data_IF_726156382205
#
_entry.id   IF_726156382205
#
_cell.length_a   1.000
_cell.length_b   1.000
_cell.length_c   1.000
_cell.angle_alpha   90.00
_cell.angle_beta   90.00
_cell.angle_gamma   90.00
#
_symmetry.space_group_name_H-M   'P 1'
#
loop_
_entity.id
_entity.type
_entity.pdbx_description
1 polymer ?
#
# COMPACT_ATOMS: atom_id res chain seq x y z
N UNK A 1 -100.57 3.66 -6.82
CA UNK A 1 -99.26 3.78 -7.42
C UNK A 1 -98.45 4.02 -7.26
N UNK A 2 -97.32 3.39 -6.44
CA UNK A 2 -96.27 4.24 -6.04
C UNK A 2 -94.66 3.03 -6.71
N UNK A 3 -94.35 4.08 -7.83
CA UNK A 3 -93.14 2.93 -7.99
C UNK A 3 -91.54 3.44 -7.31
N UNK A 4 -91.43 2.44 -6.97
CA UNK A 4 -89.59 2.50 -5.76
C UNK A 4 -88.67 2.42 -6.88
N UNK A 5 -87.81 3.45 -6.96
CA UNK A 5 -86.74 3.03 -7.78
C UNK A 5 -85.90 2.81 -6.85
N UNK A 6 -85.21 1.56 -7.15
CA UNK A 6 -84.09 0.98 -6.63
C UNK A 6 -82.89 1.78 -7.12
N UNK A 7 -81.89 2.42 -6.68
CA UNK A 7 -80.46 3.13 -6.96
C UNK A 7 -79.40 1.64 -6.29
N UNK A 8 -78.78 0.93 -7.46
CA UNK A 8 -77.53 0.41 -6.89
C UNK A 8 -76.97 1.15 -7.05
N UNK A 9 -75.97 1.48 -5.95
CA UNK A 9 -74.82 1.94 -5.68
C UNK A 9 -73.20 0.83 -5.96
N UNK A 10 -72.90 0.87 -7.27
CA UNK A 10 -71.87 0.11 -7.18
C UNK A 10 -70.05 0.51 -6.75
N UNK A 11 -69.75 0.06 -5.35
CA UNK A 11 -68.62 0.22 -4.83
C UNK A 11 -67.39 -0.27 -5.45
N UNK A 12 -66.48 0.53 -6.50
CA UNK A 12 -65.16 0.21 -7.09
C UNK A 12 -64.23 0.20 -6.01
N UNK A 13 -64.21 -0.74 -5.52
CA UNK A 13 -62.63 -1.19 -4.98
C UNK A 13 -61.41 -1.13 -6.00
N UNK A 14 -61.07 0.22 -5.64
CA UNK A 14 -59.72 0.27 -6.22
C UNK A 14 -59.07 -0.46 -5.06
N UNK A 15 -58.19 -1.97 -6.03
CA UNK A 15 -57.23 -2.64 -5.19
C UNK A 15 -56.14 -2.01 -5.70
N UNK A 16 -55.65 -1.10 -4.82
CA UNK A 16 -53.71 -1.20 -4.69
C UNK A 16 -53.03 -2.10 -4.93
N UNK A 17 -52.30 -2.27 -5.70
CA UNK A 17 -51.33 -3.01 -6.12
C UNK A 17 -50.10 -2.80 -5.31
N UNK A 18 -49.55 -3.50 -4.13
CA UNK A 18 -48.80 -3.30 -3.79
C UNK A 18 -47.24 -2.87 -4.44
N UNK A 19 -46.40 -1.80 -4.41
CA UNK A 19 -45.34 -2.26 -5.36
C UNK A 19 -44.30 -3.09 -4.25
N UNK A 20 -44.10 -4.51 -4.75
CA UNK A 20 -43.31 -4.99 -4.51
C UNK A 20 -41.78 -3.91 -4.78
N UNK A 21 -41.12 -3.62 -3.69
CA UNK A 21 -39.88 -2.71 -4.10
C UNK A 21 -38.91 -4.52 -3.90
N UNK A 22 -38.69 -5.05 -5.22
CA UNK A 22 -37.73 -6.05 -5.08
C UNK A 22 -36.42 -5.64 -4.69
N UNK A 23 -35.88 -6.18 -3.13
CA UNK A 23 -34.75 -5.97 -3.04
C UNK A 23 -34.02 -6.94 -3.77
N UNK A 24 -33.35 -5.11 -4.96
CA UNK A 24 -32.64 -5.53 -5.57
C UNK A 24 -30.95 -6.73 -4.63
N UNK A 25 -31.00 -7.59 -5.14
CA UNK A 25 -29.89 -8.81 -5.15
C UNK A 25 -28.34 -8.16 -4.88
N UNK A 26 -28.19 -8.01 -3.87
CA UNK A 26 -26.67 -7.20 -3.10
C UNK A 26 -25.96 -7.61 -3.88
N UNK A 27 -24.97 -6.73 -5.01
CA UNK A 27 -23.97 -7.54 -5.42
C UNK A 27 -23.04 -8.26 -4.57
N UNK A 28 -22.87 -9.48 -5.30
CA UNK A 28 -21.40 -10.50 -4.51
C UNK A 28 -20.68 -10.81 -5.83
N UNK A 29 -18.92 -10.30 -5.53
CA UNK A 29 -18.13 -10.97 -6.45
C UNK A 29 -18.09 -12.64 -6.30
N UNK A 30 -17.69 -12.64 -7.77
CA UNK A 30 -17.16 -14.01 -7.76
C UNK A 30 -15.78 -13.91 -7.69
N UNK A 31 -14.51 -14.96 -7.21
CA UNK A 31 -12.99 -15.05 -7.47
C UNK A 31 -13.20 -15.48 -8.93
N UNK A 32 -11.65 -14.24 -9.52
CA UNK A 32 -11.32 -14.71 -10.69
C UNK A 32 -12.50 -13.90 -11.85
N UNK A 33 -13.89 -13.08 -11.69
CA UNK A 33 -14.21 -12.17 -12.22
C UNK A 33 -13.53 -11.07 -12.58
N UNK A 34 -13.52 -10.66 -14.03
CA UNK A 34 -12.53 -9.49 -14.67
C UNK A 34 -12.72 -8.43 -14.16
N UNK A 35 -12.05 -7.44 -13.42
CA UNK A 35 -11.98 -6.25 -13.82
C UNK A 35 -11.50 -5.22 -14.44
N UNK A 36 -10.76 -3.87 -14.33
CA UNK A 36 -10.13 -3.05 -15.54
C UNK A 36 -8.82 -3.78 -15.56
N UNK A 37 -7.99 -3.62 -14.63
CA UNK A 37 -6.39 -3.83 -14.96
C UNK A 37 -6.06 -5.36 -14.58
N UNK A 38 -7.01 -5.97 -13.65
CA UNK A 38 -6.48 -7.23 -12.79
C UNK A 38 -8.05 -7.92 -12.63
N UNK A 39 -8.03 -9.74 -12.46
CA UNK A 39 -9.42 -10.54 -12.11
C UNK A 39 -9.41 -10.19 -10.40
N UNK A 40 -10.22 -10.16 -9.42
CA UNK A 40 -10.53 -10.03 -8.63
C UNK A 40 -10.46 -11.59 -7.82
N UNK A 41 -9.12 -11.59 -6.97
CA UNK A 41 -9.57 -12.55 -6.38
C UNK A 41 -8.90 -11.93 -4.41
N UNK A 42 -9.81 -12.93 -3.41
CA UNK A 42 -9.47 -12.39 -2.32
C UNK A 42 -8.71 -12.80 -1.67
N UNK A 43 -7.94 -11.78 -1.23
CA UNK A 43 -6.75 -12.41 0.25
C UNK A 43 -7.03 -12.79 1.58
N UNK A 44 -6.72 -14.53 1.42
CA UNK A 44 -6.86 -14.94 2.54
C UNK A 44 -6.73 -13.54 3.69
N UNK A 45 -6.98 -14.38 4.89
CA UNK A 45 -7.17 -13.07 6.12
C UNK A 45 -6.71 -13.79 6.69
N UNK A 46 -5.86 -14.89 6.73
CA UNK A 46 -4.75 -15.35 7.65
C UNK A 46 -3.12 -14.48 7.03
N UNK A 47 -3.27 -14.43 5.31
CA UNK A 47 -2.31 -13.28 5.06
C UNK A 47 -1.71 -11.74 5.14
N UNK A 48 -3.49 -11.38 5.30
CA UNK A 48 -3.50 -10.23 5.54
C UNK A 48 -3.03 -9.64 7.04
N UNK A 49 -3.59 -10.15 7.86
CA UNK A 49 -2.49 -10.69 9.06
C UNK A 49 -1.43 -10.78 9.44
N UNK A 50 -0.94 -11.28 8.62
CA UNK A 50 0.53 -11.61 8.17
C UNK A 50 1.54 -10.68 7.96
N UNK A 51 0.60 -9.94 6.67
CA UNK A 51 0.61 -8.20 5.52
C UNK A 51 1.17 -7.39 6.82
N UNK A 52 0.08 -7.37 7.76
CA UNK A 52 -0.42 -6.41 8.83
C UNK A 52 1.37 -6.41 9.85
N UNK A 53 1.25 -7.49 9.90
CA UNK A 53 2.12 -8.00 11.03
C UNK A 53 3.85 -7.41 10.64
N UNK A 54 3.73 -7.63 9.26
CA UNK A 54 5.28 -7.88 8.61
C UNK A 54 5.59 -6.22 8.83
N UNK A 55 4.32 -5.55 8.41
CA UNK A 55 4.43 -4.01 8.24
C UNK A 55 4.14 -3.30 9.41
N UNK A 56 3.93 -4.22 11.18
CA UNK A 56 4.07 -3.45 12.32
C UNK A 56 2.86 -2.21 12.25
N UNK A 57 1.68 -2.75 11.40
CA UNK A 57 0.82 -1.42 11.05
C UNK A 57 -0.11 -1.09 13.08
N UNK A 58 0.10 0.16 12.96
CA UNK A 58 -0.45 0.76 14.23
C UNK A 58 -1.38 1.59 13.88
N UNK A 59 -1.70 2.01 15.18
CA UNK A 59 -3.36 3.63 15.10
C UNK A 59 -2.78 4.43 14.63
N UNK A 60 -1.23 5.02 14.32
CA UNK A 60 -0.89 6.06 13.72
C UNK A 60 -0.44 5.82 12.04
N UNK A 61 -0.39 5.08 11.50
CA UNK A 61 -0.78 4.15 10.40
C UNK A 61 -1.46 4.78 9.73
N UNK A 62 -1.78 5.16 7.94
CA UNK A 62 -2.39 5.58 7.23
C UNK A 62 -2.37 4.24 5.83
N UNK A 63 -3.14 3.35 6.07
CA UNK A 63 -2.76 2.43 4.96
C UNK A 63 -3.81 2.65 3.88
N UNK A 64 -2.93 2.60 2.47
CA UNK A 64 -3.72 2.46 1.28
C UNK A 64 -3.79 1.31 0.68
N UNK A 65 -4.64 0.77 0.12
CA UNK A 65 -5.04 -0.31 -0.87
C UNK A 65 -5.49 0.08 -2.33
N UNK A 66 -4.55 -0.09 -2.88
CA UNK A 66 -5.05 0.03 -4.63
C UNK A 66 -5.27 -1.13 -5.07
N UNK A 67 -6.89 -1.33 -5.92
CA UNK A 67 -7.38 -2.08 -6.39
C UNK A 67 -8.45 -2.79 -4.95
N UNK A 68 -8.87 -2.34 -4.29
CA UNK A 68 -9.09 -3.02 -2.70
C UNK A 68 -10.25 -3.87 -2.74
N UNK A 69 -10.88 -3.99 -3.88
CA UNK A 69 -12.06 -5.21 -3.98
C UNK A 69 -12.83 -4.91 -3.08
N UNK A 70 -13.04 -5.58 -2.76
CA UNK A 70 -14.14 -6.02 -0.97
C UNK A 70 -13.50 -5.23 -0.23
N UNK A 71 -12.61 -4.76 0.17
CA UNK A 71 -12.29 -4.04 1.20
C UNK A 71 -11.51 -4.56 2.49
N UNK A 72 -11.39 -6.01 2.70
CA UNK A 72 -10.69 -6.62 3.35
C UNK A 72 -9.21 -6.23 3.82
N UNK A 73 -8.17 -6.05 2.90
CA UNK A 73 -7.25 -5.13 3.60
C UNK A 73 -7.01 -3.94 4.60
N UNK A 74 -8.33 -3.50 4.04
CA UNK A 74 -8.42 -1.85 4.12
C UNK A 74 -9.48 -1.61 5.99
N UNK A 75 -9.94 -2.79 5.75
CA UNK A 75 -11.08 -3.44 7.10
C UNK A 75 -10.13 -3.68 7.83
N UNK A 76 -9.52 -4.71 7.84
CA UNK A 76 -8.32 -5.51 8.56
C UNK A 76 -7.33 -4.02 9.59
N UNK A 77 -6.94 -3.55 8.61
CA UNK A 77 -5.75 -2.44 9.01
C UNK A 77 -6.96 -1.47 9.98
N UNK A 78 -7.81 -1.16 9.89
CA UNK A 78 -9.09 -0.28 10.62
C UNK A 78 -9.11 -0.88 11.60
N UNK A 79 -9.56 -2.15 11.80
CA UNK A 79 -9.42 -3.11 13.61
C UNK A 79 -7.95 -3.09 13.83
N UNK A 80 -7.05 -2.26 13.50
CA UNK A 80 -5.52 -2.13 13.96
C UNK A 80 -5.49 -0.68 14.39
N UNK A 81 -6.98 -0.24 14.03
CA UNK A 81 -6.83 1.37 14.94
C UNK A 81 -6.36 2.31 13.80
N UNK A 82 -5.68 1.95 12.91
CA UNK A 82 -5.02 2.73 11.44
C UNK A 82 -5.91 3.60 10.68
N UNK A 83 -6.06 4.97 10.03
CA UNK A 83 -6.38 4.91 9.05
C UNK A 83 -6.07 4.43 7.95
N UNK A 84 -7.67 3.98 7.35
CA UNK A 84 -7.11 3.12 5.61
C UNK A 84 -8.01 3.57 4.71
N UNK A 85 -7.50 3.84 3.64
CA UNK A 85 -8.38 3.59 2.63
C UNK A 85 -8.13 2.79 1.02
N UNK A 86 -9.32 2.27 0.78
CA UNK A 86 -9.54 1.60 -0.74
C UNK A 86 -9.68 2.62 -2.01
N UNK A 87 -8.58 2.63 -2.71
CA UNK A 87 -8.97 2.63 -4.10
C UNK A 87 -9.28 1.69 -5.03
N UNK A 88 -10.84 1.99 -5.83
CA UNK A 88 -11.44 0.34 -6.36
C UNK A 88 -11.77 1.11 -7.42
N UNK A 89 -11.74 0.28 -8.45
CA UNK A 89 -12.46 1.59 -9.82
C UNK A 89 -14.07 0.44 -9.95
N UNK A 90 -14.36 -0.22 -9.26
CA UNK A 90 -15.27 -0.77 -9.82
C UNK A 90 -16.49 -0.36 -8.50
N UNK A 91 -17.22 0.75 -8.89
CA UNK A 91 -18.41 1.43 -8.42
C UNK A 91 -19.39 0.07 -6.87
N UNK A 92 -19.53 -0.92 -7.74
CA UNK A 92 -20.19 -2.05 -7.44
C UNK A 92 -19.70 -2.22 -6.07
N UNK A 93 -18.38 -2.90 -6.32
CA UNK A 93 -17.30 -3.37 -5.27
C UNK A 93 -16.84 -2.19 -4.43
N UNK A 94 -16.75 -1.22 -4.27
CA UNK A 94 -16.86 0.49 -3.66
C UNK A 94 -18.22 -0.23 -2.68
N UNK A 95 -19.27 0.31 -3.43
CA UNK A 95 -20.75 -0.21 -2.55
C UNK A 95 -20.44 -0.93 -1.47
N UNK A 96 -19.43 -2.35 -2.01
CA UNK A 96 -19.84 -3.32 -1.16
C UNK A 96 -18.79 -3.36 -0.30
N UNK A 97 -17.78 -2.97 -0.18
CA UNK A 97 -16.45 -2.56 0.67
C UNK A 97 -17.00 -1.48 1.66
N UNK A 98 -17.90 -0.33 1.34
CA UNK A 98 -18.37 0.17 2.46
C UNK A 98 -19.58 -0.49 3.11
N UNK A 99 -20.75 -1.22 2.85
CA UNK A 99 -21.26 -2.01 3.77
C UNK A 99 -20.28 -2.63 4.72
N UNK A 100 -18.92 -3.60 3.88
CA UNK A 100 -18.71 -4.44 4.79
C UNK A 100 -17.55 -3.70 5.92
N UNK A 101 -16.80 -2.61 5.46
CA UNK A 101 -16.36 -1.77 6.63
C UNK A 101 -18.10 -1.32 8.31
N UNK A 102 -19.30 -1.12 7.57
CA UNK A 102 -19.98 -0.89 8.11
C UNK A 102 -20.34 -1.64 9.14
N UNK A 103 -20.94 -2.77 8.82
CA UNK A 103 -20.80 -4.55 9.29
C UNK A 103 -19.82 -4.68 10.44
N UNK A 104 -18.68 -4.17 9.85
CA UNK A 104 -17.63 -4.73 11.13
C UNK A 104 -16.99 -3.63 11.86
N UNK A 105 -18.07 -2.38 11.98
CA UNK A 105 -17.99 -1.31 12.92
C UNK A 105 -16.80 -0.63 12.45
N UNK A 106 -16.18 -0.54 11.38
CA UNK A 106 -14.74 0.43 11.19
C UNK A 106 -15.32 1.51 9.90
N UNK A 107 -16.16 1.44 10.08
CA UNK A 107 -16.73 2.58 8.70
C UNK A 107 -16.23 4.28 8.94
N UNK A 108 -15.69 4.52 10.24
CA UNK A 108 -15.01 5.55 10.76
C UNK A 108 -13.40 5.60 10.21
N UNK A 109 -13.02 4.86 9.85
CA UNK A 109 -11.41 4.50 9.81
C UNK A 109 -11.37 4.05 8.74
N UNK A 110 -11.93 3.53 7.99
CA UNK A 110 -11.86 2.56 6.57
C UNK A 110 -12.78 3.12 5.71
N UNK A 111 -11.99 3.97 5.12
CA UNK A 111 -12.88 4.67 3.92
C UNK A 111 -12.67 3.99 2.45
N UNK A 112 -13.24 4.17 1.40
CA UNK A 112 -13.18 3.81 -0.03
C UNK A 112 -13.56 4.45 -1.05
N UNK A 113 -12.83 5.15 -2.21
CA UNK A 113 -13.00 5.87 -3.36
C UNK A 113 -12.85 5.03 -4.22
N UNK A 114 -14.34 5.47 -5.10
CA UNK A 114 -13.76 4.72 -6.87
C UNK A 114 -12.80 5.60 -7.47
N UNK A 115 -12.32 4.75 -8.09
CA UNK A 115 -10.87 5.67 -9.11
C UNK A 115 -9.84 4.42 -9.42
N UNK A 116 -8.86 5.06 -10.47
CA UNK A 116 -7.93 4.28 -11.14
C UNK A 116 -6.66 4.28 -9.86
N UNK A 117 -6.66 3.12 -10.18
CA UNK A 117 -5.55 2.89 -9.02
C UNK A 117 -3.73 3.15 -9.44
N UNK A 118 -4.00 3.64 -10.46
CA UNK A 118 -2.72 4.48 -11.56
C UNK A 118 -2.47 6.16 -11.18
N UNK A 119 -4.18 6.53 -10.92
CA UNK A 119 -4.05 7.91 -11.24
C UNK A 119 -3.91 8.71 -9.21
N UNK A 120 -3.97 7.04 -8.57
CA UNK A 120 -4.33 7.71 -7.02
C UNK A 120 -2.77 8.57 -6.35
N UNK A 121 -3.18 9.17 -5.67
CA UNK A 121 -1.90 9.93 -4.75
C UNK A 121 -1.88 9.31 -3.43
N UNK A 122 -0.37 8.40 -3.84
CA UNK A 122 -0.44 7.75 -2.57
C UNK A 122 0.74 8.29 -1.65
N UNK A 123 1.03 9.71 -1.89
CA UNK A 123 2.18 10.79 -1.07
C UNK A 123 1.80 10.34 0.30
N UNK A 124 1.07 10.07 1.05
CA UNK A 124 0.58 10.07 2.37
C UNK A 124 0.22 8.89 2.88
N UNK A 125 0.47 7.99 2.37
CA UNK A 125 0.83 6.39 2.52
C UNK A 125 1.74 6.37 3.49
N UNK A 126 1.51 5.59 5.02
CA UNK A 126 2.75 4.99 5.81
C UNK A 126 2.81 3.36 5.30
N UNK A 127 1.70 2.76 4.73
CA UNK A 127 1.79 2.05 3.95
C UNK A 127 0.87 1.39 3.35
N UNK A 128 1.37 0.67 2.23
CA UNK A 128 0.77 0.14 0.96
C UNK A 128 0.76 -1.74 1.21
N UNK A 129 -0.70 -1.98 1.27
CA UNK A 129 -0.95 -3.17 1.40
C UNK A 129 -1.63 -3.71 0.08
N UNK A 130 -0.94 -4.45 -0.92
CA UNK A 130 -1.25 -4.76 -1.92
C UNK A 130 -1.21 -6.10 -2.50
N UNK A 131 -2.59 -6.49 -3.52
CA UNK A 131 -2.59 -7.91 -4.15
C UNK A 131 -2.64 -7.40 -5.62
N UNK A 132 -2.03 -7.39 -6.23
CA UNK A 132 -1.84 -6.86 -7.77
C UNK A 132 -0.73 -7.94 -8.88
N UNK A 133 -1.19 -8.36 -9.78
CA UNK A 133 -0.09 -8.89 -10.79
C UNK A 133 1.17 -8.00 -11.20
N UNK A 134 2.19 -8.80 -11.36
CA UNK A 134 3.20 -8.47 -11.61
C UNK A 134 3.70 -7.37 -12.45
N UNK A 135 2.67 -7.12 -13.41
CA UNK A 135 2.67 -5.90 -14.77
C UNK A 135 1.91 -4.79 -14.07
N UNK A 136 1.11 -5.12 -13.09
CA UNK A 136 0.67 -3.96 -12.28
C UNK A 136 1.48 -3.29 -11.67
N UNK A 137 2.32 -4.12 -10.92
CA UNK A 137 3.55 -3.70 -9.56
C UNK A 137 4.49 -2.65 -10.41
N UNK A 138 4.98 -3.20 -11.51
CA UNK A 138 5.46 -2.76 -12.57
C UNK A 138 5.15 -1.24 -13.05
N UNK A 139 4.09 -1.34 -13.36
CA UNK A 139 3.73 -0.01 -14.30
C UNK A 139 3.41 1.01 -12.64
N UNK A 140 3.16 0.59 -11.68
CA UNK A 140 3.23 1.46 -10.31
C UNK A 140 4.36 1.65 -9.81
N UNK A 141 5.70 1.21 -10.12
CA UNK A 141 6.98 1.03 -9.51
C UNK A 141 7.39 2.70 -9.41
N UNK A 142 7.33 3.54 -10.81
CA UNK A 142 8.05 4.51 -10.85
C UNK A 142 7.26 5.65 -9.81
N UNK A 143 5.76 5.67 -9.52
CA UNK A 143 4.92 6.05 -9.03
C UNK A 143 5.46 5.93 -7.22
N UNK A 144 5.51 4.33 -7.03
CA UNK A 144 6.08 4.45 -5.43
C UNK A 144 7.55 5.16 -5.29
N UNK A 145 8.33 4.50 -6.38
CA UNK A 145 9.37 5.66 -6.23
C UNK A 145 9.43 7.25 -5.56
N UNK A 146 8.39 8.06 -6.62
CA UNK A 146 8.84 9.19 -6.31
C UNK A 146 7.40 9.68 -5.80
N UNK A 147 6.30 9.25 -5.43
CA UNK A 147 5.17 9.86 -4.33
C UNK A 147 5.98 8.97 -2.77
N UNK A 148 6.27 7.98 -2.88
CA UNK A 148 6.49 7.52 -1.12
C UNK A 148 7.50 8.29 -0.01
N UNK A 149 6.99 8.30 0.56
CA UNK A 149 8.16 8.68 1.73
C UNK A 149 9.33 7.91 2.25
N UNK A 150 10.12 8.45 2.44
CA UNK A 150 11.46 6.82 2.83
C UNK A 150 10.80 6.76 4.15
N UNK A 151 10.64 5.45 4.16
CA UNK A 151 10.56 4.76 5.51
C UNK A 151 8.70 4.06 5.51
N UNK A 152 7.89 4.37 4.36
CA UNK A 152 7.00 3.96 3.57
C UNK A 152 7.41 2.25 3.46
N UNK A 153 6.20 1.61 3.57
CA UNK A 153 6.19 0.14 4.09
C UNK A 153 5.33 -0.45 3.31
N UNK A 154 5.85 -1.43 2.07
CA UNK A 154 4.69 -1.77 1.37
C UNK A 154 4.59 -3.60 1.78
N UNK A 155 3.50 -4.22 1.94
CA UNK A 155 3.32 -5.50 1.93
C UNK A 155 2.79 -5.95 0.82
N UNK A 156 3.23 -6.66 -0.05
CA UNK A 156 2.42 -7.34 -1.53
C UNK A 156 2.13 -9.11 -0.49
N UNK A 157 1.06 -9.35 -1.43
CA UNK A 157 0.39 -10.48 -1.47
C UNK A 157 1.21 -11.23 -2.49
N UNK A 158 1.66 -12.76 -2.08
CA UNK A 158 2.27 -13.41 -3.18
C UNK A 158 3.31 -13.07 -4.74
N UNK A 159 3.02 -11.66 -5.00
CA UNK A 159 3.66 -11.22 -6.51
C UNK A 159 4.90 -10.27 -5.47
N UNK A 160 5.94 -10.76 -5.55
CA UNK A 160 7.11 -9.65 -5.92
C UNK A 160 6.77 -8.46 -6.55
N UNK A 161 7.12 -7.34 -6.29
CA UNK A 161 7.68 -5.96 -6.64
C UNK A 161 8.41 -6.35 -8.11
N UNK A 162 8.52 -6.24 -9.37
CA UNK A 162 9.52 -6.95 -10.75
C UNK A 162 10.94 -5.70 -10.07
N UNK A 163 12.26 -6.20 -10.48
CA UNK A 163 13.68 -5.53 -10.27
C UNK A 163 13.76 -4.72 -8.63
N UNK A 164 12.64 -5.30 -7.98
CA UNK A 164 13.37 -4.95 -6.49
C UNK A 164 12.92 -6.06 -5.51
N UNK A 165 14.02 -6.27 -5.03
CA UNK A 165 14.18 -7.24 -4.08
C UNK A 165 13.40 -6.52 -2.51
N UNK A 166 12.52 -7.76 -1.96
CA UNK A 166 12.34 -7.45 -1.08
C UNK A 166 13.15 -7.43 0.12
N UNK A 167 12.69 -6.95 1.10
CA UNK A 167 13.51 -6.27 2.57
C UNK A 167 13.06 -7.77 3.30
N UNK A 168 12.14 -8.45 3.32
CA UNK A 168 11.56 -9.51 4.06
C UNK A 168 10.65 -10.26 3.43
N UNK A 169 10.88 -12.17 3.63
CA UNK A 169 9.56 -12.50 2.64
C UNK A 169 9.03 -13.57 3.90
N UNK A 170 7.86 -13.48 4.19
CA UNK A 170 7.63 -14.66 5.02
C UNK A 170 6.47 -14.88 4.45
N UNK A 171 5.72 -16.41 5.75
CA UNK A 171 4.91 -17.09 4.92
C UNK A 171 3.97 -16.88 6.39
N UNK A 172 2.59 -17.02 5.78
CA UNK A 172 1.44 -17.06 6.61
C UNK A 172 1.05 -18.49 6.93
N UNK A 173 0.73 -18.75 8.44
CA UNK A 173 0.37 -19.77 8.78
C UNK A 173 -0.94 -19.96 8.86
N UNK A 174 -1.73 -21.17 8.54
CA UNK A 174 -3.22 -21.40 8.55
C UNK A 174 -4.15 -21.29 7.15
N UNK A 175 -5.31 -21.24 7.45
CA UNK A 175 -6.06 -20.83 5.81
C UNK A 175 -5.51 -19.56 5.02
N UNK A 176 -4.64 -20.17 4.40
CA UNK A 176 -4.22 -18.86 2.89
C UNK A 176 -4.10 -19.40 1.83
N UNK A 177 -4.68 -20.98 1.53
CA UNK A 177 -4.90 -21.52 0.15
C UNK A 177 -3.81 -21.70 -0.77
N UNK A 178 -3.30 -21.00 -1.85
CA UNK A 178 -2.13 -20.83 -2.56
C UNK A 178 -1.51 -19.67 -2.61
N UNK A 179 -1.98 -18.53 -1.53
CA UNK A 179 -1.80 -17.68 -1.37
C UNK A 179 -1.35 -17.03 0.33
N UNK A 180 -0.11 -17.90 0.51
CA UNK A 180 0.33 -17.73 1.82
C UNK A 180 1.60 -16.87 1.93
N UNK A 181 2.38 -16.46 0.91
CA UNK A 181 3.70 -15.85 0.66
C UNK A 181 3.26 -13.96 0.86
N UNK A 182 3.90 -13.12 1.81
CA UNK A 182 3.93 -12.15 1.75
C UNK A 182 5.43 -11.27 1.68
N UNK A 183 5.17 -10.20 1.07
CA UNK A 183 6.72 -9.61 0.54
C UNK A 183 6.88 -8.31 1.18
N UNK A 184 8.38 -7.99 2.50
CA UNK A 184 8.14 -6.44 3.25
C UNK A 184 9.12 -6.01 2.01
N UNK A 185 8.40 -4.08 1.49
CA UNK A 185 9.91 -3.72 1.63
C UNK A 185 9.36 -2.46 2.09
N UNK A 186 10.45 -1.06 2.16
CA UNK A 186 10.77 -0.03 2.38
C UNK A 186 11.29 1.09 2.04
N UNK A 187 10.38 1.83 1.33
CA UNK A 187 10.78 3.12 0.27
C UNK A 187 11.90 3.67 0.63
N UNK A 188 13.12 3.42 -0.03
CA UNK A 188 14.34 4.08 0.15
C UNK A 188 14.21 5.70 0.07
N UNK A 189 14.84 6.17 0.96
CA UNK A 189 15.45 7.35 0.94
C UNK A 189 16.30 7.46 -0.66
N UNK A 190 16.13 8.61 -1.44
CA UNK A 190 17.17 8.85 -2.32
C UNK A 190 18.35 9.45 -2.37
N UNK A 191 19.26 8.95 -2.06
CA UNK A 191 20.63 8.87 -1.80
C UNK A 191 21.40 9.28 -3.16
N UNK A 192 21.11 9.09 -4.23
CA UNK A 192 21.77 8.73 -5.58
C UNK A 192 22.05 9.96 -5.91
N UNK A 193 23.89 10.25 -6.91
CA UNK A 193 24.83 11.53 -6.69
C UNK A 193 25.63 11.80 -5.83
N UNK A 194 25.90 12.76 -5.86
CA UNK A 194 27.41 13.18 -4.95
C UNK A 194 27.03 13.65 -3.95
N UNK A 195 28.20 13.39 -3.20
CA UNK A 195 27.82 13.97 -1.26
C UNK A 195 29.27 14.42 -1.02
N UNK A 196 29.47 15.74 -0.28
CA UNK A 196 30.42 16.16 0.55
C UNK A 196 30.58 15.07 1.95
N UNK A 197 31.55 14.18 2.62
CA UNK A 197 31.73 13.66 3.42
C UNK A 197 33.02 14.25 4.24
N UNK A 198 33.02 15.00 4.78
CA UNK A 198 34.19 15.86 5.87
C UNK A 198 35.10 16.54 4.40
N UNK A 199 36.74 15.78 3.82
CA UNK A 199 37.00 16.54 2.57
C UNK A 199 37.01 16.09 1.22
N UNK A 200 36.21 14.76 1.57
CA UNK A 200 36.22 13.48 0.43
C UNK A 200 34.65 13.62 -0.32
N UNK A 201 34.47 13.37 -1.50
CA UNK A 201 33.76 13.18 -2.30
C UNK A 201 33.10 11.86 -2.45
N UNK A 202 31.91 11.66 -1.66
CA UNK A 202 31.16 9.88 -1.60
C UNK A 202 30.31 10.23 -3.22
N UNK A 203 29.87 9.18 -4.12
CA UNK A 203 29.50 9.25 -5.09
C UNK A 203 28.68 7.79 -5.29
N UNK A 204 27.12 8.05 -5.18
CA UNK A 204 25.91 6.87 -5.06
C UNK A 204 25.40 6.72 -6.53
N UNK A 205 25.67 5.32 -6.84
CA UNK A 205 24.79 4.81 -7.68
C UNK A 205 23.43 4.09 -6.88
N UNK A 206 22.10 4.60 -7.01
CA UNK A 206 21.27 3.46 -6.89
C UNK A 206 20.38 3.15 -7.59
N UNK A 207 20.11 1.86 -6.91
CA UNK A 207 18.92 0.97 -7.45
C UNK A 207 18.47 0.60 -6.26
N UNK A 208 16.80 1.04 -6.11
CA UNK A 208 16.32 0.63 -5.09
C UNK A 208 17.03 1.00 -3.63
N UNK A 209 16.87 0.18 -2.95
CA UNK A 209 17.52 -0.11 -1.43
C UNK A 209 19.36 -0.32 -1.84
N UNK A 210 19.36 -0.47 -3.34
CA UNK A 210 21.08 -1.09 -3.14
C UNK A 210 21.67 -0.37 -3.73
N UNK A 211 23.05 0.35 -3.12
CA UNK A 211 23.92 1.31 -3.41
C UNK A 211 25.30 0.87 -3.73
N UNK A 212 25.43 1.33 -4.88
CA UNK A 212 27.06 1.12 -5.50
C UNK A 212 27.63 1.99 -5.33
N UNK A 213 29.41 2.59 -5.53
CA UNK A 213 30.12 4.09 -5.68
C UNK A 213 31.26 3.99 -5.10
N UNK A 214 31.77 4.95 -4.93
CA UNK A 214 33.11 5.26 -4.48
C UNK A 214 32.97 6.46 -3.34
N UNK A 215 34.16 6.56 -1.73
CA UNK A 215 34.91 7.55 -1.70
C UNK A 215 35.84 7.71 -1.81
N UNK A 216 36.46 9.08 -2.71
CA UNK A 216 37.46 9.70 -3.11
C UNK A 216 38.15 8.71 -3.97
N UNK A 217 37.60 8.03 -4.93
CA UNK A 217 37.90 6.93 -5.75
C UNK A 217 37.83 5.21 -5.03
N UNK A 218 38.12 5.32 -4.07
CA UNK A 218 37.92 3.57 -3.55
C UNK A 218 36.20 3.44 -3.72
N UNK A 219 36.41 2.55 -3.82
CA UNK A 219 34.66 1.27 -4.08
C UNK A 219 34.38 1.38 -2.58
N UNK A 220 33.39 1.56 -2.49
CA UNK A 220 32.23 1.54 -1.70
C UNK A 220 31.50 0.00 -1.55
N UNK A 221 31.13 -0.65 -0.49
CA UNK A 221 31.02 -2.15 0.07
C UNK A 221 29.95 -1.94 0.83
N UNK A 222 28.95 -3.39 0.80
CA UNK A 222 27.98 -3.15 1.93
C UNK A 222 26.76 -2.40 1.86
N UNK A 223 26.71 -1.50 0.60
CA UNK A 223 26.01 -0.21 0.49
C UNK A 223 24.36 -0.52 0.09
N UNK A 224 23.88 0.00 1.34
CA UNK A 224 22.19 -0.05 1.49
C UNK A 224 21.64 1.20 2.03
N UNK A 225 20.38 1.30 1.80
CA UNK A 225 19.29 1.94 2.28
C UNK A 225 18.22 1.30 2.66
N UNK A 226 17.76 1.41 3.71
CA UNK A 226 16.27 0.94 4.06
C UNK A 226 15.73 2.57 4.49
N UNK A 227 14.46 2.53 4.66
CA UNK A 227 14.15 3.74 4.19
C UNK A 227 14.89 5.12 4.15
N UNK A 228 15.07 5.68 5.57
CA UNK A 228 16.39 6.62 5.87
C UNK A 228 17.30 5.92 6.62
N UNK A 229 17.40 4.90 6.96
CA UNK A 229 18.57 4.48 7.34
C UNK A 229 19.89 4.32 6.14
N UNK A 230 20.80 4.30 6.61
CA UNK A 230 22.06 4.32 5.18
C UNK A 230 23.00 3.46 6.20
N UNK A 231 23.83 2.19 5.23
CA UNK A 231 24.79 2.14 5.40
C UNK A 231 25.74 1.45 4.15
N UNK A 232 26.94 1.63 5.07
CA UNK A 232 28.35 1.60 3.58
C UNK A 232 29.64 0.99 4.03
N UNK A 233 30.49 0.79 3.41
CA UNK A 233 31.78 0.51 3.99
C UNK A 233 33.10 0.96 2.71
N UNK A 234 33.81 1.21 3.30
CA UNK A 234 34.85 1.97 2.60
C UNK A 234 36.71 1.39 3.38
N UNK A 235 36.99 0.53 2.50
CA UNK A 235 38.14 -0.37 3.50
C UNK A 235 37.28 -1.17 4.53
N UNK A 236 37.99 -1.12 5.57
CA UNK A 236 37.84 -1.91 6.91
C UNK A 236 36.61 -0.68 8.05
N UNK A 237 36.60 -0.09 7.11
CA UNK A 237 35.45 1.43 8.19
C UNK A 237 33.76 1.22 7.56
N UNK A 238 33.32 0.29 8.40
CA UNK A 238 31.79 0.92 8.39
C UNK A 238 30.78 1.97 8.83
N UNK A 239 30.21 2.77 7.61
CA UNK A 239 29.17 3.84 7.61
C UNK A 239 27.99 3.19 8.28
N UNK A 240 27.33 4.05 9.59
CA UNK A 240 26.23 3.77 9.58
C UNK A 240 25.91 5.39 9.98
N UNK A 241 24.64 5.34 9.24
CA UNK A 241 23.46 6.42 9.88
C UNK A 241 22.06 6.72 8.89
N UNK A 242 21.52 7.93 9.15
CA UNK A 242 20.19 7.89 8.70
C UNK A 242 20.68 9.64 7.19
N UNK A 243 19.58 9.26 6.59
CA UNK A 243 19.69 9.98 5.35
C UNK A 243 18.32 11.37 6.27
N UNK A 244 18.60 12.24 5.84
CA UNK A 244 17.21 13.89 5.92
C UNK A 244 17.50 14.58 4.82
N UNK A 245 16.48 14.47 3.68
CA UNK A 245 16.80 15.18 2.92
C UNK A 245 17.98 15.51 1.95
N UNK A 246 18.60 16.56 1.94
CA UNK A 246 20.38 16.73 1.85
C UNK A 246 21.20 17.07 2.47
N UNK A 247 20.78 15.83 3.96
CA UNK A 247 22.13 15.90 4.79
C UNK A 247 21.82 14.16 4.90
N UNK A 248 22.85 13.78 5.37
CA UNK A 248 22.85 12.59 6.18
C UNK A 248 24.36 12.38 7.70
N UNK A 249 24.01 12.38 8.34
CA UNK A 249 24.50 11.61 9.51
C UNK A 249 24.93 10.50 10.26
N UNK A 250 25.98 10.54 11.21
CA UNK A 250 25.81 8.70 11.58
C UNK A 250 27.35 8.99 12.30
N UNK A 251 27.39 7.62 12.72
CA UNK A 251 28.42 6.78 13.19
C UNK A 251 30.07 5.74 12.33
N UNK A 252 30.76 5.71 12.25
CA UNK A 252 31.47 5.08 12.01
C UNK A 252 32.05 3.66 12.63
N UNK A 253 31.89 2.07 12.27
CA UNK A 253 32.04 1.12 13.42
C UNK A 253 33.43 0.83 12.60
N UNK A 254 34.45 0.42 13.71
CA UNK A 254 35.68 -0.28 13.32
C UNK A 254 36.66 0.16 14.62
N UNK A 255 37.74 0.06 14.48
CA UNK A 255 38.61 0.43 15.50
C UNK A 255 38.88 1.78 16.54
N UNK A 256 38.76 2.59 15.48
CA UNK A 256 37.81 4.12 16.06
C UNK A 256 36.57 4.75 15.84
N UNK A 257 35.90 4.90 16.18
CA UNK A 257 34.52 5.16 15.82
C UNK A 257 34.24 6.50 15.84
N UNK A 258 33.42 7.38 14.75
CA UNK A 258 33.62 8.61 15.06
C UNK A 258 32.49 8.95 14.03
N UNK A 259 31.98 10.56 14.06
CA UNK A 259 30.81 11.06 14.08
C UNK A 259 31.30 11.19 12.85
N UNK A 260 30.26 11.21 11.27
CA UNK A 260 30.33 11.80 10.11
C UNK A 260 29.16 12.71 9.64
N UNK A 261 29.04 13.28 9.05
CA UNK A 261 28.18 14.08 7.88
C UNK A 261 29.04 14.41 6.81
N UNK A 262 27.29 14.11 5.96
CA UNK A 262 27.44 14.61 4.49
C UNK A 262 26.91 15.16 3.87
N UNK A 263 26.75 15.95 3.08
CA UNK A 263 25.59 17.11 2.49
C UNK A 263 25.54 16.72 0.61
N UNK A 264 24.42 16.67 0.30
CA UNK A 264 24.49 16.45 -1.08
C UNK A 264 25.08 17.91 -1.77
N UNK A 265 25.98 17.39 -2.95
CA UNK A 265 26.47 18.12 -4.03
C UNK A 265 25.22 18.44 -4.75
N UNK A 266 25.63 19.80 -4.94
CA UNK A 266 24.34 20.61 -6.37
C UNK A 266 24.67 19.37 -7.96
N UNK A 267 24.13 19.44 -8.45
CA UNK A 267 24.05 18.53 -9.83
C UNK A 267 24.81 19.83 -10.34
N UNK A 268 26.09 19.57 -10.50
CA UNK A 268 26.83 20.09 -11.20
C UNK A 268 25.94 20.02 -12.88
N UNK A 269 25.52 20.71 -13.35
CA UNK A 269 25.01 20.24 -14.89
C UNK A 269 26.17 21.05 -16.15
#
# INVERSE_FOLDING_TARGET
LVRVFLLCVALLASGGVPAQTGAGETYQPSSGQPGKDVVWVPTPYALIEKMLDMAQVTPQDYVMDLGSGDGRNVIMAAKRGAKALGVEYNPEMVALSRRNAAKEGVGDKARFVQGDMFEADISQATVLALFLLPDNLRRLTPKFQSQLKPGTRLVMNGFPIPEWAPDATEQASGDCGNWCTSHLYYAPARVGGSWRLGQGTLRFEQNFQMLSGTLNKTPISDARVKGEEISFTVGDTQYVGRVNGNAMSGETKGSQPAQWKATRLGNDH
#
